data_IF_364511063254
#
_entry.id   IF_364511063254
#
_cell.length_a   1.000
_cell.length_b   1.000
_cell.length_c   1.000
_cell.angle_alpha   90.00
_cell.angle_beta   90.00
_cell.angle_gamma   90.00
#
_symmetry.space_group_name_H-M   'P 1'
#
loop_
_entity.id
_entity.type
_entity.pdbx_description
1 polymer ?
#
# COMPACT_ATOMS: atom_id res chain seq x y z
N UNK A 1 -11.76 5.53 13.50
CA UNK A 1 -11.42 4.20 12.08
C UNK A 1 -10.25 4.09 12.85
N UNK A 2 -10.07 3.12 13.11
CA UNK A 2 -8.43 2.48 13.87
C UNK A 2 -7.41 2.45 11.81
N UNK A 3 -6.47 3.12 12.34
CA UNK A 3 -5.74 3.34 11.07
C UNK A 3 -5.06 1.78 10.86
N UNK A 4 -5.58 1.33 10.45
CA UNK A 4 -4.88 -0.32 9.66
C UNK A 4 -4.30 0.39 8.56
N UNK A 5 -2.70 -0.35 8.72
CA UNK A 5 -1.83 0.17 7.50
C UNK A 5 -0.98 1.05 7.79
N UNK A 6 -0.27 1.08 9.15
CA UNK A 6 1.12 2.43 9.28
C UNK A 6 2.07 2.09 9.68
N UNK A 7 2.10 0.22 9.47
CA UNK A 7 3.22 -0.52 9.85
C UNK A 7 4.80 -0.06 10.06
N UNK A 8 4.78 0.69 8.73
CA UNK A 8 5.89 1.59 8.59
C UNK A 8 6.02 2.54 8.35
N UNK A 9 5.25 3.73 9.16
CA UNK A 9 4.63 4.90 9.10
C UNK A 9 3.48 5.54 8.32
N UNK A 10 3.59 6.26 8.10
CA UNK A 10 2.45 7.38 7.94
C UNK A 10 2.71 7.56 6.44
N UNK A 11 2.32 6.83 5.37
CA UNK A 11 2.54 6.80 3.64
C UNK A 11 1.13 5.98 3.11
N UNK A 12 1.54 6.09 1.34
CA UNK A 12 0.17 5.72 0.72
C UNK A 12 0.91 3.55 0.70
N UNK A 13 -0.13 2.79 1.19
CA UNK A 13 0.14 1.30 1.27
C UNK A 13 -0.02 0.98 -0.36
N UNK A 14 0.34 0.17 -0.90
CA UNK A 14 0.10 -0.30 -2.39
C UNK A 14 0.19 -1.91 -1.66
N UNK A 15 -0.53 -2.92 -2.30
CA UNK A 15 -0.07 -4.47 -2.07
C UNK A 15 -0.48 -5.33 -3.40
N UNK A 16 1.35 -6.10 -4.07
CA UNK A 16 0.93 -6.58 -5.06
C UNK A 16 -0.08 -7.87 -5.52
N UNK A 17 -0.62 -8.46 -4.00
CA UNK A 17 -2.27 -9.05 -4.22
C UNK A 17 -3.33 -8.03 -3.87
N UNK A 18 -4.26 -8.83 -4.75
CA UNK A 18 -5.68 -8.03 -4.69
C UNK A 18 -6.27 -8.40 -2.96
N UNK A 19 -5.99 -9.38 -2.70
CA UNK A 19 -6.48 -10.01 -1.68
C UNK A 19 -6.50 -9.19 -0.76
N UNK A 20 -4.98 -8.61 -0.78
CA UNK A 20 -4.92 -8.12 0.77
C UNK A 20 -5.31 -6.42 0.67
N UNK A 21 -5.17 -5.90 -0.54
CA UNK A 21 -5.88 -4.48 -0.55
C UNK A 21 -7.25 -4.48 -0.46
N UNK A 22 -7.57 -5.79 -0.67
CA UNK A 22 -9.71 -5.92 -0.18
C UNK A 22 -10.00 -5.88 1.21
N UNK A 23 -9.16 -6.13 1.53
CA UNK A 23 -9.43 -6.58 3.49
C UNK A 23 -9.67 -5.29 3.46
N UNK A 24 -9.06 -3.59 3.01
CA UNK A 24 -9.63 -2.04 3.00
C UNK A 24 -10.58 -1.80 2.64
N UNK A 25 -11.28 -2.57 1.21
CA UNK A 25 -12.15 -2.54 0.67
C UNK A 25 -13.70 -2.24 1.33
N UNK A 26 -14.82 -1.43 1.03
CA UNK A 26 -16.03 -1.50 1.83
C UNK A 26 -16.79 -1.60 0.36
N UNK A 27 -18.26 -1.90 0.62
CA UNK A 27 -18.90 -2.40 -0.30
C UNK A 27 -19.62 -0.93 -0.77
N UNK A 28 -19.82 -0.37 -1.97
CA UNK A 28 -20.91 0.55 -2.65
C UNK A 28 -21.96 0.60 -1.65
N UNK A 29 -22.38 1.89 -2.38
CA UNK A 29 -24.04 2.54 -1.88
C UNK A 29 -24.85 2.84 -3.02
N UNK A 30 -26.26 2.89 -2.94
CA UNK A 30 -26.93 3.13 -4.29
C UNK A 30 -26.68 1.96 -5.27
N UNK A 31 -26.13 2.57 -6.50
CA UNK A 31 -26.29 1.70 -7.42
C UNK A 31 -24.86 0.55 -7.43
N UNK A 32 -23.97 0.82 -6.71
CA UNK A 32 -23.06 -0.04 -6.60
C UNK A 32 -23.16 -1.20 -5.27
N UNK A 33 -24.38 -0.85 -4.68
CA UNK A 33 -24.72 -2.25 -3.55
C UNK A 33 -24.29 -3.51 -4.16
N UNK A 34 -23.38 -4.28 -3.39
CA UNK A 34 -23.12 -5.52 -3.80
C UNK A 34 -21.74 -5.67 -4.25
N UNK A 35 -20.85 -4.63 -4.29
CA UNK A 35 -19.56 -4.31 -4.94
C UNK A 35 -18.60 -3.23 -4.40
N UNK A 36 -17.16 -3.75 -4.66
CA UNK A 36 -16.16 -3.18 -4.20
C UNK A 36 -15.60 -2.44 -5.38
N UNK A 37 -14.78 -1.33 -4.67
CA UNK A 37 -13.66 -1.14 -5.66
C UNK A 37 -12.49 -0.79 -5.01
N UNK A 38 -11.68 -1.30 -6.20
CA UNK A 38 -9.62 -1.14 -6.13
C UNK A 38 -9.17 -0.45 -7.38
N UNK A 39 -8.45 0.53 -6.35
CA UNK A 39 -7.41 0.93 -7.33
C UNK A 39 -5.81 -0.13 -7.97
N UNK A 40 -5.63 0.09 -8.88
CA UNK A 40 -4.78 -0.75 -9.85
C UNK A 40 -3.66 0.18 -9.90
N UNK A 41 -2.96 0.78 -9.28
CA UNK A 41 -1.76 1.98 -9.39
C UNK A 41 -0.57 1.68 -10.24
N UNK A 42 0.12 2.68 -10.93
CA UNK A 42 1.73 2.57 -11.42
C UNK A 42 2.27 2.90 -10.37
N UNK A 43 3.40 2.27 -10.05
CA UNK A 43 3.77 3.38 -8.99
C UNK A 43 5.26 3.64 -9.17
N UNK A 44 6.16 4.16 -9.47
CA UNK A 44 8.01 4.56 -8.96
C UNK A 44 8.52 3.99 -7.92
N UNK A 45 9.00 3.12 -7.91
CA UNK A 45 9.73 2.53 -6.16
C UNK A 45 10.89 2.91 -6.24
N UNK A 46 11.77 3.65 -7.13
CA UNK A 46 12.74 3.82 -6.72
C UNK A 46 14.12 3.22 -6.48
N UNK A 47 15.23 3.52 -5.61
CA UNK A 47 15.47 2.65 -4.58
C UNK A 47 14.75 2.25 -3.33
N UNK A 48 14.50 1.11 -3.25
CA UNK A 48 13.80 0.48 -2.13
C UNK A 48 14.63 0.11 -0.76
N UNK A 49 13.97 0.43 0.36
CA UNK A 49 14.29 -0.15 1.20
C UNK A 49 13.35 -1.13 2.32
N UNK A 50 14.40 -2.25 1.76
CA UNK A 50 13.10 -3.65 2.57
C UNK A 50 13.50 -3.88 3.91
N UNK A 51 12.37 -3.78 4.89
CA UNK A 51 12.22 -4.42 6.10
C UNK A 51 11.65 -5.19 6.58
N UNK A 52 11.68 -5.92 7.32
CA UNK A 52 11.25 -7.15 8.01
C UNK A 52 10.19 -7.05 9.49
N UNK A 53 10.70 -6.06 9.95
CA UNK A 53 9.73 -5.45 11.36
C UNK A 53 9.53 -4.14 11.17
N UNK A 54 8.33 -3.81 11.71
CA UNK A 54 7.18 -2.72 12.33
C UNK A 54 8.59 -1.41 12.46
N UNK A 55 8.45 -0.50 11.96
CA UNK A 55 8.87 0.81 12.60
C UNK A 55 8.85 2.10 11.70
N UNK A 56 8.51 3.28 12.05
CA UNK A 56 8.51 4.28 10.94
C UNK A 56 9.69 4.84 10.09
N UNK A 57 9.36 4.13 9.09
CA UNK A 57 10.57 4.24 7.84
C UNK A 57 10.52 5.76 7.22
N UNK A 58 9.56 6.70 7.85
CA UNK A 58 8.85 8.10 6.51
C UNK A 58 10.72 9.08 6.61
N UNK A 59 11.54 9.05 7.76
CA UNK A 59 12.29 9.79 7.77
C UNK A 59 13.64 9.67 7.01
N UNK A 60 13.85 8.00 6.28
CA UNK A 60 14.91 7.19 5.36
C UNK A 60 14.49 7.89 3.87
N UNK A 61 13.08 7.93 3.71
CA UNK A 61 12.32 8.05 2.53
C UNK A 61 12.56 10.02 2.31
N UNK A 62 12.25 10.12 3.23
CA UNK A 62 12.43 12.13 3.05
C UNK A 62 13.48 12.68 2.92
N UNK A 63 14.36 11.94 3.80
CA UNK A 63 15.65 12.25 3.66
C UNK A 63 16.23 11.98 2.04
N UNK A 64 15.44 11.48 1.33
CA UNK A 64 16.43 10.95 -0.16
C UNK A 64 17.40 9.71 -0.48
N UNK A 65 17.55 9.24 1.09
CA UNK A 65 18.50 8.12 1.01
C UNK A 65 17.53 6.93 0.52
N UNK A 66 16.51 6.46 0.45
CA UNK A 66 15.43 5.71 -0.45
C UNK A 66 14.32 6.35 -1.15
N UNK A 67 13.96 5.70 -1.71
CA UNK A 67 12.54 6.50 -2.61
C UNK A 67 11.22 5.83 -2.26
N UNK A 68 11.16 4.40 -1.60
CA UNK A 68 10.25 3.61 -1.22
C UNK A 68 10.39 2.70 0.00
N UNK A 69 9.27 1.96 0.91
CA UNK A 69 9.73 1.07 1.40
C UNK A 69 9.05 -0.20 0.91
N UNK A 70 9.47 -1.28 0.87
CA UNK A 70 8.72 -2.59 1.05
C UNK A 70 9.12 -3.45 2.08
N UNK A 71 7.90 -3.53 2.88
CA UNK A 71 7.37 -4.54 3.95
C UNK A 71 7.63 -6.06 3.58
N UNK A 72 8.77 -6.76 4.02
CA UNK A 72 8.91 -8.18 3.70
C UNK A 72 8.02 -9.06 4.32
N UNK A 73 7.17 -9.35 4.74
CA UNK A 73 6.26 -10.18 5.40
C UNK A 73 5.48 -11.25 5.36
N UNK A 74 6.02 -11.22 3.77
CA UNK A 74 5.93 -12.95 3.30
C UNK A 74 7.49 -13.97 3.87
N UNK A 75 8.67 -13.06 3.63
CA UNK A 75 9.71 -13.73 4.28
C UNK A 75 9.49 -13.63 5.89
N UNK A 76 9.08 -12.89 6.38
CA UNK A 76 9.05 -12.70 7.99
C UNK A 76 7.97 -13.64 8.83
N UNK A 77 7.15 -13.36 8.08
CA UNK A 77 5.33 -14.11 8.62
C UNK A 77 4.54 -14.90 8.25
N UNK A 78 4.92 -15.00 6.67
CA UNK A 78 4.25 -15.69 5.81
C UNK A 78 3.27 -15.29 5.07
N UNK A 79 2.89 -13.88 5.10
CA UNK A 79 2.12 -12.47 4.58
C UNK A 79 2.24 -12.14 3.75
N UNK A 80 1.58 -11.28 3.09
CA UNK A 80 2.10 -9.91 1.98
C UNK A 80 2.98 -9.27 1.92
N UNK A 81 3.74 -9.12 0.81
CA UNK A 81 4.61 -7.87 0.98
C UNK A 81 3.57 -6.86 0.80
N UNK A 82 4.23 -5.23 1.31
CA UNK A 82 3.18 -3.74 0.90
C UNK A 82 4.44 -3.16 1.13
N UNK A 83 3.97 -2.74 -0.46
CA UNK A 83 4.97 -1.07 -1.03
C UNK A 83 4.78 0.22 0.16
N UNK A 84 5.47 1.03 0.67
CA UNK A 84 5.49 2.21 1.39
C UNK A 84 5.79 3.25 0.44
N UNK A 85 5.17 4.23 0.02
CA UNK A 85 5.28 5.40 -0.30
C UNK A 85 5.01 6.79 0.44
N UNK A 86 5.99 7.43 0.65
CA UNK A 86 5.54 8.99 0.93
C UNK A 86 5.32 10.12 0.44
N UNK A 87 6.02 9.97 -0.86
CA UNK A 87 5.84 11.29 -2.26
C UNK A 87 4.58 11.12 -3.17
N UNK A 88 3.35 11.60 -3.04
CA UNK A 88 2.19 11.49 -3.65
C UNK A 88 2.37 11.32 -4.96
N UNK A 89 3.25 11.76 -5.66
CA UNK A 89 3.67 11.80 -7.07
C UNK A 89 4.43 10.47 -7.54
N UNK A 90 4.84 9.83 -6.51
CA UNK A 90 5.39 8.56 -6.98
C UNK A 90 4.01 7.69 -7.73
N UNK A 91 3.09 7.72 -6.97
CA UNK A 91 2.02 6.82 -6.88
C UNK A 91 0.54 7.32 -7.77
N UNK A 92 0.58 6.71 -8.76
CA UNK A 92 -0.57 7.25 -10.01
C UNK A 92 -1.94 6.37 -10.79
N UNK A 93 -2.80 6.40 -9.81
CA UNK A 93 -4.05 5.47 -9.78
C UNK A 93 -4.02 5.25 -11.55
N UNK A 94 -4.17 4.33 -11.90
CA UNK A 94 -4.34 3.98 -13.20
C UNK A 94 -5.26 3.47 -14.23
N UNK A 95 -5.67 2.54 -13.11
CA UNK A 95 -7.13 2.00 -13.15
C UNK A 95 -8.28 1.89 -11.67
N UNK A 96 -9.54 1.67 -11.65
CA UNK A 96 -10.69 1.94 -11.30
C UNK A 96 -11.01 0.59 -11.40
N UNK A 97 -11.28 -0.92 -10.61
CA UNK A 97 -11.74 -2.18 -10.51
C UNK A 97 -13.04 -2.12 -10.22
N UNK A 98 -14.03 -2.30 -10.21
CA UNK A 98 -15.17 -2.45 -9.65
C UNK A 98 -15.37 -4.48 -9.77
N UNK A 99 -15.66 -5.09 -8.35
CA UNK A 99 -15.65 -6.47 -8.44
C UNK A 99 -17.06 -6.49 -7.55
N UNK A 100 -17.29 -7.80 -7.48
CA UNK A 100 -18.45 -8.17 -6.34
C UNK A 100 -17.74 -9.57 -4.96
#
# INVERSE_FOLDING_TARGET
GECRGSMFGPGIYLAENASKSDEYAKEGSGVYVGLCAMLLCRAVAGRVLTVDSAGDCSARVRSGEFDSVCGDRLAAAGTFREMVFFHGEAVYPEFIVIYA
#
